data_IF_078555833115
#
_entry.id   IF_078555833115
#
_cell.length_a   1.000
_cell.length_b   1.000
_cell.length_c   1.000
_cell.angle_alpha   90.00
_cell.angle_beta   90.00
_cell.angle_gamma   90.00
#
_symmetry.space_group_name_H-M   'P 1'
#
loop_
_entity.id
_entity.type
_entity.pdbx_description
1 polymer ?
#
# COMPACT_ATOMS: atom_id res chain seq x y z
N UNK A 1 -14.33 10.34 -47.51
CA UNK A 1 -14.07 8.66 -48.12
C UNK A 1 -13.54 8.50 -47.11
N UNK A 2 -12.13 8.20 -46.59
CA UNK A 2 -11.82 7.42 -45.69
C UNK A 2 -11.85 7.20 -44.45
N UNK A 3 -12.14 8.94 -43.95
CA UNK A 3 -12.72 9.25 -42.51
C UNK A 3 -14.05 8.38 -42.52
N UNK A 4 -14.93 8.96 -43.41
CA UNK A 4 -16.09 7.78 -43.22
C UNK A 4 -16.65 6.76 -43.35
N UNK A 5 -15.41 5.77 -44.05
CA UNK A 5 -15.27 4.47 -43.83
C UNK A 5 -14.44 4.18 -42.32
N UNK A 6 -13.77 4.69 -42.09
CA UNK A 6 -13.22 4.31 -40.97
C UNK A 6 -14.61 4.47 -39.51
N UNK A 7 -15.03 5.34 -39.82
CA UNK A 7 -16.32 5.97 -38.56
C UNK A 7 -17.48 5.24 -38.82
N UNK A 8 -17.80 4.40 -40.14
CA UNK A 8 -18.57 3.41 -40.05
C UNK A 8 -18.02 1.91 -39.87
N UNK A 9 -16.68 1.39 -40.09
CA UNK A 9 -16.40 0.51 -39.34
C UNK A 9 -15.99 0.52 -38.08
N UNK A 10 -15.71 1.76 -37.33
CA UNK A 10 -15.80 1.63 -36.17
C UNK A 10 -17.26 1.57 -35.82
N UNK A 11 -18.41 2.15 -35.80
CA UNK A 11 -19.43 2.27 -35.47
C UNK A 11 -20.25 0.20 -36.06
N UNK A 12 -19.35 -0.70 -36.70
CA UNK A 12 -19.67 -1.65 -36.69
C UNK A 12 -19.04 -2.91 -35.84
N UNK A 13 -18.48 -2.86 -35.41
CA UNK A 13 -17.74 -3.40 -34.15
C UNK A 13 -17.29 -2.82 -32.89
N UNK A 14 -17.32 -3.30 -32.06
CA UNK A 14 -17.22 -3.14 -29.96
C UNK A 14 -15.58 -3.69 -30.09
N UNK A 15 -14.78 -3.92 -31.61
CA UNK A 15 -13.66 -4.66 -31.18
C UNK A 15 -12.44 -5.04 -31.72
N UNK A 16 -12.42 -3.71 -32.60
CA UNK A 16 -11.67 -3.02 -33.86
C UNK A 16 -10.74 -2.22 -33.38
N UNK A 17 -9.37 -2.34 -32.95
CA UNK A 17 -8.39 -1.12 -32.84
C UNK A 17 -7.48 -0.77 -33.94
N UNK A 18 -8.11 0.30 -34.46
CA UNK A 18 -7.59 0.63 -35.82
C UNK A 18 -5.95 1.14 -35.34
N UNK A 19 -5.22 0.83 -36.37
CA UNK A 19 -3.66 1.56 -36.03
C UNK A 19 -3.42 1.70 -37.73
N UNK A 20 -3.33 3.30 -37.82
CA UNK A 20 -2.55 3.75 -39.19
C UNK A 20 -1.00 3.82 -38.36
N UNK A 21 -0.82 2.93 -39.54
CA UNK A 21 1.14 2.92 -39.74
C UNK A 21 0.94 3.57 -41.64
N UNK A 22 2.00 4.84 -41.88
CA UNK A 22 2.25 5.28 -43.05
C UNK A 22 3.66 4.97 -43.45
N UNK A 23 3.31 4.44 -45.14
CA UNK A 23 4.44 3.40 -45.64
C UNK A 23 4.94 4.41 -47.11
N UNK A 24 5.65 4.20 -47.10
CA UNK A 24 6.29 5.08 -48.54
C UNK A 24 6.21 4.03 -49.53
N UNK A 25 6.06 3.89 -50.61
CA UNK A 25 5.76 3.33 -52.18
C UNK A 25 6.67 2.44 -52.41
N UNK A 26 7.83 2.43 -51.53
CA UNK A 26 8.97 1.73 -51.94
C UNK A 26 9.02 0.47 -51.19
N UNK A 27 8.02 0.48 -49.96
CA UNK A 27 7.64 -0.61 -48.77
C UNK A 27 7.40 -1.66 -48.87
N UNK A 28 6.02 -1.73 -50.03
CA UNK A 28 5.15 -2.29 -49.76
C UNK A 28 4.98 -3.36 -50.50
N UNK A 29 6.64 -3.82 -51.15
CA UNK A 29 6.68 -5.30 -51.56
C UNK A 29 7.16 -6.70 -50.57
N UNK A 30 7.27 -6.14 -49.54
CA UNK A 30 7.51 -7.00 -48.25
C UNK A 30 6.79 -7.32 -46.78
N UNK A 31 5.72 -7.40 -47.11
CA UNK A 31 4.46 -6.89 -45.93
C UNK A 31 4.21 -8.63 -46.16
N UNK A 32 4.80 -9.53 -45.66
CA UNK A 32 3.97 -10.56 -44.52
C UNK A 32 3.06 -10.80 -44.09
N UNK A 33 1.40 -10.62 -44.17
CA UNK A 33 0.61 -10.77 -43.06
C UNK A 33 0.33 -11.95 -42.46
N UNK A 34 0.81 -12.39 -41.18
CA UNK A 34 0.76 -14.16 -40.54
C UNK A 34 -0.92 -14.03 -40.07
N UNK A 35 -1.84 -13.27 -40.06
CA UNK A 35 -3.38 -13.22 -40.12
C UNK A 35 -3.87 -13.28 -41.59
N UNK A 36 -5.20 -14.72 -41.67
CA UNK A 36 -5.37 -14.58 -42.66
C UNK A 36 -6.93 -13.71 -43.09
N UNK A 37 -6.65 -12.18 -42.75
CA UNK A 37 -7.65 -11.32 -43.25
C UNK A 37 -7.19 -9.85 -44.10
N UNK A 38 -7.96 -9.94 -45.21
CA UNK A 38 -7.58 -9.31 -46.24
C UNK A 38 -8.01 -7.88 -45.14
N UNK A 39 -6.88 -6.90 -46.29
CA UNK A 39 -6.80 -5.94 -45.47
C UNK A 39 -6.71 -4.60 -46.13
N UNK A 40 -7.85 -3.87 -46.46
CA UNK A 40 -8.15 -3.16 -47.71
C UNK A 40 -7.09 -1.72 -47.42
N UNK A 41 -6.30 -1.71 -49.14
CA UNK A 41 -5.13 -0.63 -48.86
C UNK A 41 -5.98 0.38 -49.28
N UNK A 42 -5.77 1.51 -48.52
CA UNK A 42 -6.92 3.09 -48.20
C UNK A 42 -5.76 3.92 -49.33
N UNK A 43 -5.70 4.29 -50.09
CA UNK A 43 -4.36 5.91 -51.03
C UNK A 43 -5.47 6.82 -50.35
N UNK A 44 -4.90 7.63 -49.64
CA UNK A 44 -5.27 8.95 -49.79
C UNK A 44 -3.57 9.83 -49.72
N UNK A 45 -4.10 11.37 -50.93
CA UNK A 45 -2.82 12.11 -51.25
C UNK A 45 -1.78 11.74 -51.05
N UNK A 46 -1.40 10.41 -51.89
CA UNK A 46 -0.40 9.64 -52.68
C UNK A 46 0.70 8.55 -51.18
N UNK A 47 -0.45 9.13 -50.04
CA UNK A 47 0.25 7.55 -49.29
C UNK A 47 -0.69 6.86 -49.11
N UNK A 48 -0.32 5.41 -48.57
CA UNK A 48 -0.73 4.17 -47.92
C UNK A 48 -1.28 4.04 -46.95
N UNK A 49 -2.43 3.71 -46.98
CA UNK A 49 -2.29 3.26 -45.05
C UNK A 49 -2.79 2.20 -45.09
N UNK A 50 -2.52 1.25 -44.52
CA UNK A 50 -2.70 -0.28 -43.79
C UNK A 50 -3.53 -0.22 -42.89
N UNK A 51 -4.87 -0.74 -42.83
CA UNK A 51 -5.97 -0.64 -41.56
C UNK A 51 -5.31 -1.83 -41.27
N UNK A 52 -4.48 -2.49 -39.78
CA UNK A 52 -4.49 -3.12 -39.03
C UNK A 52 -5.60 -3.02 -38.30
N UNK A 53 -6.67 -4.20 -38.75
CA UNK A 53 -7.90 -4.38 -37.58
C UNK A 53 -7.18 -5.72 -36.73
N UNK A 54 -6.67 -5.29 -35.84
CA UNK A 54 -6.54 -6.33 -34.70
C UNK A 54 -7.60 -6.78 -33.69
N UNK A 55 -8.17 -7.79 -34.30
CA UNK A 55 -9.42 -8.41 -33.64
C UNK A 55 -8.77 -8.92 -32.23
N UNK A 56 -9.62 -8.75 -31.52
CA UNK A 56 -9.27 -9.49 -29.99
C UNK A 56 -9.74 -10.66 -30.00
N UNK A 57 -8.50 -11.68 -29.78
CA UNK A 57 -9.23 -13.55 -29.46
C UNK A 57 -9.92 -13.38 -28.44
N UNK A 58 -11.12 -14.50 -28.96
CA UNK A 58 -11.49 -14.51 -27.89
C UNK A 58 -11.70 -15.95 -27.48
N UNK A 59 -11.66 -16.45 -25.88
CA UNK A 59 -12.17 -17.57 -25.81
C UNK A 59 -12.68 -18.90 -26.87
N UNK A 60 -13.74 -18.60 -27.18
CA UNK A 60 -14.34 -19.31 -28.61
C UNK A 60 -13.76 -19.40 -29.18
N UNK A 61 -12.74 -18.73 -29.90
CA UNK A 61 -11.68 -19.01 -31.27
C UNK A 61 -10.85 -20.08 -30.83
N UNK A 62 -10.06 -20.30 -29.37
CA UNK A 62 -8.99 -20.94 -29.43
C UNK A 62 -9.96 -22.27 -28.89
N UNK A 63 -10.84 -21.92 -28.56
CA UNK A 63 -12.11 -23.83 -28.53
C UNK A 63 -12.39 -23.89 -29.75
N UNK A 64 -12.41 -23.26 -31.04
CA UNK A 64 -12.88 -23.78 -31.92
C UNK A 64 -11.71 -24.41 -32.92
N UNK A 65 -10.47 -23.87 -32.90
CA UNK A 65 -9.23 -23.96 -33.05
C UNK A 65 -8.83 -25.42 -32.68
N UNK A 66 -8.68 -25.66 -31.34
CA UNK A 66 -8.77 -26.97 -30.57
C UNK A 66 -9.44 -27.97 -30.49
N UNK A 67 -10.47 -27.59 -31.22
CA UNK A 67 -12.06 -28.64 -30.92
C UNK A 67 -12.61 -29.02 -30.06
N UNK A 68 -12.31 -27.75 -28.93
CA UNK A 68 -12.68 -27.87 -27.70
C UNK A 68 -13.54 -27.18 -27.00
N UNK A 69 -14.37 -27.38 -26.21
CA UNK A 69 -15.62 -26.81 -25.04
C UNK A 69 -14.89 -25.48 -25.04
N UNK A 70 -15.64 -24.02 -24.86
CA UNK A 70 -15.21 -23.19 -23.96
C UNK A 70 -14.87 -23.33 -22.94
N UNK A 71 -16.04 -24.03 -22.14
CA UNK A 71 -15.97 -24.67 -20.98
C UNK A 71 -14.56 -25.32 -20.74
N UNK A 72 -14.34 -26.20 -21.40
CA UNK A 72 -12.87 -27.23 -21.24
C UNK A 72 -11.57 -25.94 -21.34
N UNK A 73 -11.23 -24.84 -22.26
CA UNK A 73 -10.68 -24.10 -22.35
C UNK A 73 -10.23 -23.05 -20.66
N UNK A 74 -11.49 -22.46 -20.76
CA UNK A 74 -12.12 -22.23 -18.99
C UNK A 74 -11.45 -23.28 -18.17
N UNK A 75 -12.17 -24.09 -18.05
CA UNK A 75 -10.93 -24.47 -16.57
C UNK A 75 -9.63 -25.42 -16.79
N UNK A 76 -8.91 -25.51 -18.16
CA UNK A 76 -7.60 -25.61 -18.30
C UNK A 76 -6.71 -24.01 -17.61
N UNK A 77 -7.40 -22.53 -18.01
CA UNK A 77 -6.93 -21.17 -17.55
C UNK A 77 -7.29 -20.89 -16.09
N UNK A 78 -8.24 -21.52 -15.43
CA UNK A 78 -8.14 -21.76 -14.19
C UNK A 78 -7.50 -22.95 -13.39
N UNK A 79 -6.58 -23.69 -13.90
CA UNK A 79 -5.78 -25.14 -13.13
C UNK A 79 -6.72 -25.77 -12.98
N UNK A 80 -7.77 -26.29 -12.71
CA UNK A 80 -8.53 -27.35 -12.36
C UNK A 80 -8.44 -28.72 -13.22
N UNK A 81 -8.04 -29.45 -11.39
CA UNK A 81 -7.81 -30.72 -11.54
C UNK A 81 -8.05 -31.64 -12.17
N UNK A 82 -9.36 -31.53 -12.80
CA UNK A 82 -10.02 -32.42 -14.12
C UNK A 82 -9.80 -32.27 -15.26
N UNK A 83 -9.22 -31.70 -16.04
CA UNK A 83 -7.94 -31.85 -17.32
C UNK A 83 -7.35 -32.79 -17.06
N UNK A 84 -6.74 -33.11 -18.04
CA UNK A 84 -5.94 -33.86 -18.55
C UNK A 84 -4.82 -32.87 -19.08
N UNK A 85 -3.29 -33.26 -18.96
CA UNK A 85 -2.30 -32.73 -18.63
C UNK A 85 -1.81 -32.76 -20.49
N UNK A 86 -2.18 -33.75 -21.50
CA UNK A 86 -2.00 -33.66 -22.42
C UNK A 86 -3.24 -32.53 -23.22
N UNK A 87 -3.92 -32.34 -22.34
CA UNK A 87 -5.15 -31.31 -23.21
C UNK A 87 -4.68 -29.90 -22.07
N UNK A 88 -4.22 -29.73 -21.07
CA UNK A 88 -4.01 -28.70 -20.45
C UNK A 88 -2.60 -27.62 -21.22
N UNK A 89 -1.33 -28.97 -21.89
CA UNK A 89 -0.23 -28.42 -22.48
C UNK A 89 -0.58 -27.94 -23.96
N UNK A 90 -1.41 -28.56 -24.75
CA UNK A 90 -2.35 -28.49 -25.95
C UNK A 90 -2.84 -26.67 -26.15
N UNK A 91 -4.05 -26.68 -24.67
CA UNK A 91 -4.72 -25.21 -24.80
C UNK A 91 -3.49 -24.07 -23.98
N UNK A 92 -2.46 -24.44 -23.09
CA UNK A 92 -1.96 -23.29 -23.19
C UNK A 92 -0.76 -22.84 -23.87
N UNK A 93 -0.08 -23.82 -25.02
CA UNK A 93 0.36 -23.10 -26.32
C UNK A 93 -0.16 -22.55 -26.80
N UNK A 94 -1.91 -23.18 -27.67
CA UNK A 94 -2.58 -22.14 -28.03
C UNK A 94 -2.33 -20.64 -27.46
N UNK A 95 -2.80 -21.03 -26.50
CA UNK A 95 -3.26 -19.65 -25.97
C UNK A 95 -1.62 -18.49 -25.75
N UNK A 96 -0.43 -19.19 -25.83
CA UNK A 96 0.93 -18.34 -25.49
C UNK A 96 1.11 -18.31 -27.48
N UNK A 97 0.74 -18.50 -28.36
CA UNK A 97 1.13 -18.47 -29.65
C UNK A 97 0.46 -17.91 -30.19
N UNK A 98 -0.77 -17.31 -29.36
CA UNK A 98 -1.94 -16.39 -29.87
C UNK A 98 -1.97 -15.36 -28.82
N UNK A 99 -1.32 -15.24 -28.09
CA UNK A 99 -0.87 -14.10 -27.05
C UNK A 99 -2.11 -13.52 -26.69
N UNK A 100 -3.07 -14.64 -26.44
CA UNK A 100 -4.53 -14.28 -25.66
C UNK A 100 -4.22 -14.19 -24.37
N UNK A 101 -5.07 -12.96 -23.91
CA UNK A 101 -5.22 -12.95 -22.41
C UNK A 101 -6.68 -12.53 -21.87
N UNK A 102 -6.81 -13.62 -20.59
CA UNK A 102 -8.61 -13.64 -20.76
C UNK A 102 -8.80 -12.48 -20.32
N UNK A 103 -10.31 -12.17 -20.85
CA UNK A 103 -10.54 -10.72 -20.14
C UNK A 103 -11.38 -10.65 -19.22
N UNK A 104 -10.68 -10.44 -17.91
CA UNK A 104 -11.17 -10.29 -16.93
C UNK A 104 -12.31 -9.44 -16.33
N UNK A 105 -12.60 -8.60 -17.52
CA UNK A 105 -14.73 -8.59 -17.32
C UNK A 105 -15.31 -9.27 -17.65
N UNK A 106 -15.56 -9.92 -18.72
CA UNK A 106 -16.28 -11.35 -18.93
C UNK A 106 -15.95 -11.80 -18.17
N UNK A 107 -14.67 -12.54 -16.98
CA UNK A 107 -15.00 -13.17 -16.19
C UNK A 107 -15.43 -12.34 -14.81
N UNK A 108 -15.64 -11.76 -14.61
CA UNK A 108 -15.95 -10.89 -13.12
C UNK A 108 -17.67 -10.82 -13.33
N UNK A 109 -18.10 -10.46 -14.78
CA UNK A 109 -19.78 -10.97 -15.06
C UNK A 109 -20.04 -12.07 -14.53
N UNK A 110 -19.24 -13.63 -14.98
CA UNK A 110 -19.29 -14.39 -14.66
C UNK A 110 -19.62 -15.19 -13.66
N UNK A 111 -18.48 -14.53 -12.79
CA UNK A 111 -18.01 -15.40 -11.09
C UNK A 111 -18.60 -14.52 -10.41
N UNK A 112 -19.18 -13.03 -10.62
CA UNK A 112 -19.74 -12.16 -9.51
C UNK A 112 -18.36 -11.17 -8.97
N UNK A 113 -17.09 -11.79 -9.25
CA UNK A 113 -15.70 -11.40 -8.92
C UNK A 113 -14.60 -11.12 -9.51
N UNK A 114 -14.33 -9.51 -9.18
CA UNK A 114 -13.18 -8.98 -9.72
C UNK A 114 -11.93 -9.38 -9.66
N UNK A 115 -11.48 -10.50 -8.53
CA UNK A 115 -10.34 -10.75 -8.16
C UNK A 115 -9.35 -9.21 -7.79
N UNK A 116 -9.65 -8.31 -7.63
CA UNK A 116 -9.31 -7.14 -7.02
C UNK A 116 -9.73 -6.73 -5.54
N UNK A 117 -8.51 -6.16 -5.03
CA UNK A 117 -8.61 -5.88 -3.21
C UNK A 117 -7.69 -3.96 -3.60
N UNK A 118 -8.57 -3.22 -3.15
CA UNK A 118 -7.86 -1.92 -2.96
C UNK A 118 -6.71 -2.12 -1.07
N UNK A 119 -5.64 -1.28 -1.17
CA UNK A 119 -5.70 -0.45 -0.71
C UNK A 119 -5.39 1.11 -0.46
N UNK A 120 -5.98 1.60 0.53
CA UNK A 120 -5.96 2.94 1.00
C UNK A 120 -4.90 3.24 2.28
N UNK A 121 -3.60 4.13 1.61
CA UNK A 121 -3.25 4.79 2.77
C UNK A 121 -2.92 6.29 2.60
N UNK A 122 -2.29 6.37 3.71
CA UNK A 122 -2.21 8.19 3.66
C UNK A 122 -1.19 8.42 2.82
N UNK A 123 0.21 7.89 2.69
CA UNK A 123 1.23 7.92 1.92
C UNK A 123 2.15 7.01 1.60
N UNK A 124 2.40 6.89 0.00
CA UNK A 124 2.88 6.12 -0.90
C UNK A 124 4.51 5.69 -0.53
N UNK A 125 4.72 7.41 -0.05
CA UNK A 125 6.09 7.21 0.21
C UNK A 125 6.88 6.85 1.49
N UNK A 126 5.23 6.88 2.67
CA UNK A 126 5.90 6.47 3.96
C UNK A 126 6.37 4.67 3.61
N UNK A 127 7.60 4.00 4.21
CA UNK A 127 7.47 2.71 3.67
C UNK A 127 7.26 1.80 5.06
N UNK A 128 6.73 2.36 5.70
CA UNK A 128 6.05 1.36 6.67
C UNK A 128 4.53 0.71 5.73
N UNK A 129 4.00 1.75 4.79
CA UNK A 129 3.19 1.37 4.20
C UNK A 129 3.36 0.90 2.98
N UNK A 130 4.14 1.14 2.79
CA UNK A 130 5.49 0.59 1.37
C UNK A 130 5.44 -1.33 1.74
N UNK A 131 6.00 -1.12 2.59
CA UNK A 131 6.03 -2.84 3.17
C UNK A 131 4.96 -3.76 3.39
N UNK A 132 3.86 -3.06 4.50
CA UNK A 132 2.72 -3.99 4.30
C UNK A 132 2.07 -3.88 3.19
N UNK A 133 1.96 -3.06 2.12
CA UNK A 133 1.38 -3.14 0.40
C UNK A 133 2.22 -4.69 -0.11
N UNK A 134 3.54 -4.56 0.27
CA UNK A 134 4.52 -5.60 -0.31
C UNK A 134 3.68 -7.38 -0.04
N UNK A 135 3.50 -7.02 1.25
CA UNK A 135 3.29 -8.23 2.15
C UNK A 135 2.18 -8.75 1.64
N UNK A 136 1.10 -7.97 1.76
CA UNK A 136 -0.03 -8.05 1.54
C UNK A 136 -0.90 -8.89 -0.14
N UNK A 137 0.26 -8.16 -0.63
CA UNK A 137 -0.12 -8.30 -2.50
C UNK A 137 0.93 -9.60 -2.88
N UNK A 138 1.90 -10.13 -1.70
CA UNK A 138 2.39 -11.27 -1.80
C UNK A 138 1.06 -12.72 -1.39
N UNK A 139 0.59 -12.09 -0.71
CA UNK A 139 -0.41 -13.37 0.50
C UNK A 139 -1.61 -12.96 -0.49
N UNK A 140 -2.14 -12.09 -0.70
CA UNK A 140 -3.22 -12.22 -1.94
C UNK A 140 -2.88 -12.78 -3.40
N UNK A 141 -1.77 -12.48 -3.76
CA UNK A 141 -1.20 -13.52 -5.18
C UNK A 141 -1.61 -14.80 -5.42
N UNK A 142 -1.09 -15.24 -3.87
CA UNK A 142 -1.38 -16.97 -3.98
C UNK A 142 -2.94 -17.63 -4.33
N UNK A 143 -3.57 -16.30 -3.56
CA UNK A 143 -5.23 -17.08 -3.83
C UNK A 143 -6.01 -15.68 -4.72
N UNK A 144 -4.72 -15.86 -6.48
CA UNK A 144 -5.33 -15.40 -7.70
C UNK A 144 -5.57 -14.46 -7.67
N UNK A 145 -5.44 -13.34 -6.28
CA UNK A 145 -6.30 -11.57 -6.08
C UNK A 145 -4.91 -10.68 -6.55
N UNK A 146 -5.50 -9.84 -7.12
CA UNK A 146 -4.48 -8.52 -7.24
C UNK A 146 -5.03 -6.98 -6.65
N UNK A 147 -3.36 -7.04 -5.81
CA UNK A 147 -3.42 -5.26 -4.78
C UNK A 147 -3.83 -4.17 -5.94
N UNK A 148 -4.74 -3.21 -5.59
CA UNK A 148 -4.72 -1.63 -6.65
C UNK A 148 -4.32 -1.37 -5.06
N UNK A 149 -3.61 0.08 -5.36
CA UNK A 149 -2.66 0.94 -4.22
C UNK A 149 -3.30 2.31 -4.32
N UNK A 150 -3.98 3.12 -3.77
CA UNK A 150 -4.12 4.75 -3.53
C UNK A 150 -3.67 4.88 -3.02
N UNK A 151 -3.19 6.57 -2.70
CA UNK A 151 -3.10 7.39 -1.54
C UNK A 151 -3.69 8.28 -1.63
N UNK A 152 -4.34 8.86 -0.11
CA UNK A 152 -5.03 9.89 0.40
C UNK A 152 -4.45 10.92 1.38
N UNK A 153 -3.06 10.96 0.56
CA UNK A 153 -2.29 12.40 1.39
C UNK A 153 -2.58 12.88 2.34
N UNK A 154 -3.25 11.64 3.59
CA UNK A 154 -3.62 12.57 4.63
C UNK A 154 -4.51 13.40 4.96
N UNK A 155 -5.70 13.38 3.81
CA UNK A 155 -6.63 14.75 3.47
C UNK A 155 -8.19 13.47 3.52
N UNK A 156 -8.72 13.85 4.50
CA UNK A 156 -10.16 13.06 4.40
C UNK A 156 -10.86 13.23 2.70
N UNK A 157 -10.85 14.20 2.25
CA UNK A 157 -11.56 14.15 1.06
C UNK A 157 -10.83 13.38 0.15
N UNK A 158 -9.75 13.65 -0.43
CA UNK A 158 -9.20 12.67 -0.95
C UNK A 158 -9.02 11.17 -0.54
N UNK A 159 -8.70 10.86 0.47
CA UNK A 159 -9.90 9.75 0.92
C UNK A 159 -10.70 8.72 0.32
N UNK A 160 -11.96 9.73 0.80
CA UNK A 160 -13.15 9.79 -0.09
C UNK A 160 -13.08 9.56 -1.30
N UNK A 161 -12.62 10.55 -2.20
CA UNK A 161 -13.13 10.47 -3.56
C UNK A 161 -12.21 9.19 -4.41
N UNK A 162 -10.79 8.68 -3.47
CA UNK A 162 -10.30 7.91 -3.71
C UNK A 162 -10.86 6.21 -3.68
N UNK A 163 -11.45 6.02 -2.51
CA UNK A 163 -12.24 5.13 -1.83
C UNK A 163 -13.45 4.92 -3.25
N UNK A 164 -14.37 6.17 -3.69
CA UNK A 164 -15.46 5.98 -4.76
C UNK A 164 -14.61 5.79 -6.14
N UNK A 165 -13.43 6.10 -6.11
CA UNK A 165 -12.99 5.68 -7.36
C UNK A 165 -12.89 4.10 -7.39
N UNK A 166 -12.01 3.91 -6.52
CA UNK A 166 -12.01 2.28 -6.23
C UNK A 166 -13.19 1.27 -6.48
N UNK A 167 -14.70 1.80 -5.53
CA UNK A 167 -15.96 0.80 -5.70
C UNK A 167 -16.36 1.24 -6.89
N UNK A 168 -16.15 2.37 -7.85
CA UNK A 168 -16.75 2.49 -8.74
C UNK A 168 -16.08 1.32 -9.92
N UNK A 169 -14.83 0.73 -9.92
CA UNK A 169 -13.99 -0.45 -9.93
C UNK A 169 -14.53 -1.21 -9.74
N UNK A 170 -15.37 -1.80 -8.52
CA UNK A 170 -16.27 -3.07 -8.44
C UNK A 170 -15.12 -3.92 -7.48
N UNK A 171 -14.21 -3.41 -6.91
CA UNK A 171 -12.85 -4.33 -6.30
C UNK A 171 -14.43 -5.14 -4.80
N UNK A 172 -13.72 -6.13 -4.50
CA UNK A 172 -14.01 -6.83 -4.24
C UNK A 172 -13.83 -7.40 -2.31
N UNK A 173 -13.23 -6.20 -2.00
CA UNK A 173 -12.87 -5.29 -0.79
C UNK A 173 -11.86 -4.43 -0.73
N UNK A 174 -11.68 -3.65 0.55
CA UNK A 174 -10.66 -2.50 1.02
C UNK A 174 -10.00 -2.58 1.72
N UNK A 175 -8.77 -2.33 2.04
CA UNK A 175 -8.22 -2.33 2.92
C UNK A 175 -7.77 -0.93 3.17
N UNK A 176 -7.88 -0.65 4.37
CA UNK A 176 -8.06 1.29 4.45
C UNK A 176 -6.59 1.45 5.73
N UNK A 177 -6.23 2.55 6.04
CA UNK A 177 -5.31 3.30 6.99
C UNK A 177 -5.96 4.35 7.01
N UNK A 178 -7.34 4.92 7.64
CA UNK A 178 -7.78 5.74 7.16
C UNK A 178 -7.09 7.04 8.51
N UNK A 179 -7.19 8.49 7.39
CA UNK A 179 -7.24 9.72 8.14
C UNK A 179 -8.13 10.31 8.40
N UNK A 180 -9.03 9.73 8.56
CA UNK A 180 -10.83 10.63 9.00
C UNK A 180 -11.45 10.35 10.89
N UNK A 181 -11.79 11.14 11.04
CA UNK A 181 -12.45 11.69 12.71
C UNK A 181 -13.64 11.10 12.48
N UNK A 182 -14.06 10.78 11.25
CA UNK A 182 -15.46 10.32 11.29
C UNK A 182 -15.62 9.26 10.61
N UNK A 183 -17.02 8.18 10.92
CA UNK A 183 -17.10 6.64 10.26
C UNK A 183 -18.53 7.14 9.02
N UNK A 184 -19.02 7.78 8.87
CA UNK A 184 -20.19 8.24 7.66
C UNK A 184 -19.82 7.50 6.75
N UNK A 185 -18.59 7.78 5.77
CA UNK A 185 -18.12 7.03 4.67
C UNK A 185 -18.16 5.38 5.31
N UNK A 186 -17.95 4.39 6.20
CA UNK A 186 -18.05 3.49 6.91
C UNK A 186 -19.42 3.05 6.71
N UNK A 187 -19.86 3.62 7.09
CA UNK A 187 -21.78 3.46 7.48
C UNK A 187 -22.50 3.26 5.98
N UNK A 188 -21.54 3.90 4.94
CA UNK A 188 -22.04 3.89 4.14
C UNK A 188 -21.64 2.94 3.08
N UNK A 189 -20.29 2.72 3.23
CA UNK A 189 -20.01 1.22 2.29
C UNK A 189 -20.84 0.34 3.05
N UNK A 190 -21.13 -0.35 4.17
CA UNK A 190 -22.07 -0.91 5.00
C UNK A 190 -23.29 -0.90 4.38
N UNK A 191 -24.01 -0.49 4.10
CA UNK A 191 -25.07 -0.31 3.36
C UNK A 191 -24.99 -0.76 1.87
N UNK A 192 -24.09 -0.63 1.21
CA UNK A 192 -23.97 -0.98 0.04
C UNK A 192 -23.12 -2.34 0.18
N UNK A 193 -22.94 -2.78 1.25
CA UNK A 193 -22.45 -4.38 1.31
C UNK A 193 -21.01 -4.55 0.64
N UNK A 194 -20.20 -3.41 0.85
CA UNK A 194 -19.10 -3.30 0.51
C UNK A 194 -17.68 -3.86 1.82
N UNK A 195 -17.24 -4.87 1.59
CA UNK A 195 -16.74 -5.38 2.55
C UNK A 195 -15.46 -4.17 2.73
N UNK A 196 -14.64 -4.26 3.91
CA UNK A 196 -13.61 -3.56 4.21
C UNK A 196 -12.83 -4.14 5.66
N UNK A 197 -11.54 -3.94 5.26
CA UNK A 197 -10.59 -4.03 6.80
C UNK A 197 -10.18 -2.61 7.05
N UNK A 198 -9.89 -2.38 8.48
CA UNK A 198 -9.28 -1.33 9.08
C UNK A 198 -7.54 -1.87 9.13
N UNK A 199 -6.66 -0.89 9.18
CA UNK A 199 -5.30 -1.07 9.27
C UNK A 199 -4.84 -0.31 9.82
N UNK A 200 -3.84 -0.47 11.05
CA UNK A 200 -3.19 0.42 11.65
C UNK A 200 -3.51 1.74 12.61
N UNK A 201 -4.95 2.36 11.76
CA UNK A 201 -5.80 3.42 12.87
C UNK A 201 -6.90 2.56 13.11
N UNK A 202 -7.55 3.04 14.01
CA UNK A 202 -8.99 2.59 14.49
C UNK A 202 -9.87 4.17 14.25
N UNK A 203 -11.46 3.92 13.70
CA UNK A 203 -12.18 4.31 14.50
C UNK A 203 -12.97 4.48 15.30
N UNK A 204 -13.10 5.46 16.17
CA UNK A 204 -13.76 5.38 17.68
C UNK A 204 -15.56 5.25 16.83
N UNK A 205 -16.14 4.86 17.48
CA UNK A 205 -17.31 4.55 17.55
C UNK A 205 -17.63 3.20 16.52
N UNK A 206 -16.44 2.71 15.31
CA UNK A 206 -17.00 2.07 14.03
C UNK A 206 -16.94 0.22 14.79
N UNK A 207 -17.23 -0.39 14.71
CA UNK A 207 -17.28 -1.89 14.76
C UNK A 207 -16.81 -2.53 13.14
N UNK A 208 -15.60 -2.88 13.04
CA UNK A 208 -14.74 -3.29 11.75
C UNK A 208 -13.71 -4.34 11.96
N UNK A 209 -13.59 -5.12 10.84
CA UNK A 209 -12.38 -5.77 10.92
C UNK A 209 -10.79 -4.53 11.11
N UNK A 210 -9.90 -5.16 11.98
CA UNK A 210 -9.07 -4.69 12.13
C UNK A 210 -7.84 -5.30 12.27
N UNK A 211 -6.56 -4.24 11.97
CA UNK A 211 -5.14 -5.26 12.11
C UNK A 211 -4.30 -3.90 12.17
N UNK A 212 -3.76 -4.13 13.78
CA UNK A 212 -2.52 -2.97 13.62
C UNK A 212 -1.33 -3.24 14.98
N UNK A 213 -0.86 -2.56 15.52
CA UNK A 213 -0.06 -2.24 16.97
C UNK A 213 -0.96 -2.28 18.13
N UNK A 214 -0.56 -2.16 19.10
CA UNK A 214 -1.12 -1.80 20.52
C UNK A 214 0.02 -0.15 20.59
N UNK A 215 -0.70 0.46 20.06
CA UNK A 215 0.56 1.51 20.32
C UNK A 215 0.38 2.56 21.52
N UNK A 216 -0.25 2.35 22.11
CA UNK A 216 0.13 2.73 24.10
C UNK A 216 1.61 1.83 24.18
N UNK A 217 1.45 0.86 23.67
CA UNK A 217 2.63 -0.11 24.72
C UNK A 217 4.24 0.85 23.66
N UNK A 218 3.59 1.20 22.34
CA UNK A 218 4.46 1.70 21.62
C UNK A 218 5.29 3.02 22.47
N UNK A 219 4.32 3.55 22.82
CA UNK A 219 4.92 4.97 23.42
C UNK A 219 5.43 4.46 24.50
N UNK A 220 5.13 3.74 25.42
CA UNK A 220 5.36 3.50 26.43
C UNK A 220 6.53 2.99 26.22
N UNK A 221 6.46 1.78 25.68
CA UNK A 221 8.21 0.64 25.72
C UNK A 221 9.43 2.07 25.24
N UNK A 222 9.14 2.85 24.11
CA UNK A 222 9.92 3.81 23.71
C UNK A 222 10.54 4.92 24.60
N UNK A 223 9.40 5.38 25.52
CA UNK A 223 9.96 6.16 26.67
C UNK A 223 10.39 5.51 27.72
N UNK A 224 10.23 4.22 27.91
CA UNK A 224 11.09 3.51 29.07
C UNK A 224 12.21 3.13 29.09
N UNK A 225 12.38 2.45 27.27
CA UNK A 225 14.10 2.55 26.94
C UNK A 225 14.84 3.67 27.21
N UNK A 226 14.23 5.50 26.80
CA UNK A 226 15.25 6.13 26.98
C UNK A 226 15.81 6.58 28.55
N UNK A 227 14.36 6.30 29.12
CA UNK A 227 14.35 6.65 30.63
C UNK A 227 15.79 5.56 31.20
N UNK A 228 15.73 4.16 30.98
CA UNK A 228 16.49 3.50 30.92
C UNK A 228 17.98 3.63 30.93
N UNK A 229 17.83 4.13 29.85
CA UNK A 229 19.44 4.31 29.13
C UNK A 229 19.88 5.47 30.07
N UNK A 230 19.49 6.24 30.91
CA UNK A 230 19.64 7.32 31.72
C UNK A 230 19.01 8.43 31.13
N UNK A 231 18.06 9.04 30.30
CA UNK A 231 17.37 9.87 30.12
C UNK A 231 16.66 10.43 31.16
N UNK A 232 16.57 11.89 31.20
CA UNK A 232 15.71 12.46 32.71
C UNK A 232 15.05 13.46 31.74
N UNK A 233 14.82 13.98 31.03
CA UNK A 233 14.15 15.12 30.38
C UNK A 233 13.51 14.34 28.78
N UNK A 234 12.79 13.76 28.89
CA UNK A 234 12.22 12.68 27.76
C UNK A 234 11.47 13.79 27.23
N UNK A 235 11.36 14.08 25.84
CA UNK A 235 10.53 14.93 24.90
C UNK A 235 9.83 14.05 23.87
N UNK A 236 9.01 14.14 23.32
CA UNK A 236 7.68 13.25 22.25
C UNK A 236 7.84 14.19 21.07
N UNK A 237 8.31 14.19 19.81
CA UNK A 237 7.80 14.52 18.90
C UNK A 237 6.42 13.59 18.47
N UNK A 238 5.47 14.04 18.48
CA UNK A 238 4.24 13.92 18.03
C UNK A 238 3.73 13.30 17.02
N UNK A 239 2.91 12.50 16.31
CA UNK A 239 2.13 12.39 15.18
C UNK A 239 1.05 13.21 15.52
N UNK A 240 -0.35 13.00 14.26
CA UNK A 240 -1.32 14.12 14.09
C UNK A 240 -2.53 13.77 15.65
N UNK A 241 -3.78 13.65 15.32
CA UNK A 241 -4.73 13.56 15.98
C UNK A 241 -5.39 12.40 15.84
N UNK A 242 -4.42 11.47 14.78
CA UNK A 242 -5.48 10.08 14.98
C UNK A 242 -5.17 9.00 16.02
N UNK A 243 -5.93 7.77 15.64
CA UNK A 243 -6.11 6.99 17.24
C UNK A 243 -4.48 6.26 17.58
N UNK A 244 -3.23 6.05 16.38
CA UNK A 244 -2.14 6.05 16.61
C UNK A 244 -1.05 7.15 17.48
N UNK A 245 -1.25 8.32 17.01
CA UNK A 245 -1.11 9.46 17.42
C UNK A 245 -1.30 9.63 19.04
N UNK A 246 -2.54 9.75 19.65
CA UNK A 246 -3.21 9.99 20.91
C UNK A 246 -3.11 8.65 21.63
N UNK A 247 -2.46 7.46 21.15
CA UNK A 247 -2.04 6.54 21.99
C UNK A 247 -0.97 6.24 22.23
N UNK A 248 0.09 6.62 21.78
CA UNK A 248 1.80 6.87 21.94
C UNK A 248 1.80 7.41 22.34
N UNK A 249 0.97 9.40 22.98
CA UNK A 249 1.24 9.90 23.70
C UNK A 249 0.84 9.27 24.86
N UNK A 250 -0.50 9.22 25.15
CA UNK A 250 -0.40 8.51 26.59
C UNK A 250 -0.01 7.48 27.07
N UNK A 251 1.09 6.31 25.92
CA UNK A 251 1.79 5.33 26.22
C UNK A 251 3.00 6.44 27.14
N UNK A 252 3.55 7.35 26.52
CA UNK A 252 4.42 8.41 26.93
C UNK A 252 4.36 9.28 28.13
N UNK A 253 3.41 9.66 28.32
CA UNK A 253 2.43 10.10 29.36
C UNK A 253 2.55 8.72 30.59
N UNK A 254 2.48 7.63 30.73
CA UNK A 254 2.85 6.81 31.57
C UNK A 254 3.99 6.10 32.07
N UNK A 255 4.48 5.97 30.98
CA UNK A 255 6.00 5.40 31.08
C UNK A 255 6.86 6.46 31.87
N UNK A 256 6.78 7.75 31.73
CA UNK A 256 7.01 9.09 32.41
C UNK A 256 6.59 9.52 34.01
N UNK A 257 5.42 8.97 34.04
CA UNK A 257 4.66 9.00 35.28
C UNK A 257 5.11 7.44 36.31
N UNK A 258 5.25 6.23 35.72
CA UNK A 258 5.64 5.20 36.35
C UNK A 258 7.24 5.57 37.23
N UNK A 259 7.73 6.05 35.94
CA UNK A 259 9.46 6.50 36.56
C UNK A 259 9.61 7.92 37.32
N UNK A 260 8.48 8.32 37.83
CA UNK A 260 8.30 9.62 38.70
C UNK A 260 8.71 10.58 37.60
N UNK A 261 9.40 11.08 36.34
CA UNK A 261 9.32 12.07 35.78
C UNK A 261 8.40 12.94 35.64
N UNK A 262 8.47 13.93 35.60
CA UNK A 262 7.37 15.39 35.22
C UNK A 262 7.45 14.92 33.74
N UNK A 263 5.89 15.10 33.56
CA UNK A 263 5.50 15.56 32.22
C UNK A 263 5.77 16.99 32.37
N UNK A 264 6.14 17.82 31.11
CA UNK A 264 5.68 19.06 30.48
C UNK A 264 5.84 19.15 28.91
N UNK A 265 4.05 19.92 29.17
CA UNK A 265 3.79 20.39 27.60
C UNK A 265 4.64 20.58 26.76
N UNK A 266 5.73 21.62 27.14
CA UNK A 266 7.22 22.42 26.34
C UNK A 266 7.87 21.08 25.84
N UNK A 267 7.81 19.44 26.22
CA UNK A 267 8.19 19.06 25.82
C UNK A 267 8.12 17.76 24.55
N UNK A 268 6.57 18.49 24.41
CA UNK A 268 5.78 17.67 23.12
C UNK A 268 5.51 18.34 22.29
N UNK A 269 6.30 17.95 20.99
CA UNK A 269 5.99 18.86 19.61
C UNK A 269 4.72 18.18 18.78
N UNK A 270 3.68 18.47 18.20
CA UNK A 270 3.06 18.22 17.60
C UNK A 270 3.66 18.42 16.24
N UNK A 271 3.28 17.76 15.23
CA UNK A 271 3.71 17.05 13.64
C UNK A 271 2.17 16.90 13.27
N UNK A 272 1.15 17.58 12.94
CA UNK A 272 -0.19 17.88 12.45
C UNK A 272 -0.29 16.94 11.17
N UNK A 273 0.48 16.96 10.13
CA UNK A 273 0.16 16.07 8.66
C UNK A 273 0.68 15.01 8.66
N UNK A 274 0.97 14.09 9.63
CA UNK A 274 1.04 12.87 9.61
C UNK A 274 2.42 12.18 8.87
N UNK A 275 2.10 11.43 8.28
CA UNK A 275 3.02 10.80 7.27
C UNK A 275 3.94 11.63 6.39
N UNK A 276 4.03 13.30 5.93
CA UNK A 276 3.75 13.94 4.91
C UNK A 276 4.96 14.76 4.79
N UNK A 277 5.87 14.62 4.23
CA UNK A 277 6.75 15.43 4.31
C UNK A 277 7.87 15.17 5.66
N UNK A 278 7.92 13.67 6.22
CA UNK A 278 7.95 13.55 7.96
C UNK A 278 9.58 14.00 8.55
N UNK A 279 10.37 13.90 7.27
CA UNK A 279 12.25 14.23 7.89
C UNK A 279 12.06 16.11 8.14
N UNK A 280 11.53 16.62 7.10
CA UNK A 280 11.80 18.09 7.26
C UNK A 280 11.02 18.75 8.57
N UNK A 281 10.23 18.00 8.88
CA UNK A 281 9.04 18.38 9.98
C UNK A 281 9.59 17.98 11.41
N UNK A 282 10.81 16.47 10.88
CA UNK A 282 11.09 15.99 12.30
C UNK A 282 12.58 17.14 12.65
N UNK A 283 13.41 17.44 11.84
CA UNK A 283 14.43 18.29 11.71
C UNK A 283 13.80 19.67 12.41
N UNK A 284 12.56 20.70 11.86
CA UNK A 284 11.91 21.26 12.29
C UNK A 284 11.98 21.48 14.20
N UNK A 285 11.24 20.41 14.43
CA UNK A 285 10.79 19.94 15.74
C UNK A 285 11.95 19.55 16.69
N UNK A 286 13.16 18.87 15.93
CA UNK A 286 14.19 18.71 16.51
C UNK A 286 14.94 20.17 16.88
N UNK A 287 15.07 21.49 16.08
CA UNK A 287 15.53 22.20 16.02
C UNK A 287 14.45 23.32 17.57
N UNK A 288 13.19 23.09 17.32
CA UNK A 288 12.65 23.70 18.66
C UNK A 288 12.95 22.92 19.73
N UNK A 289 12.56 21.80 20.02
CA UNK A 289 13.61 21.26 21.18
C UNK A 289 15.15 21.99 21.52
N UNK A 290 15.73 21.46 20.70
CA UNK A 290 17.31 21.95 20.94
C UNK A 290 17.33 23.82 21.26
N UNK A 291 16.13 24.56 21.38
CA UNK A 291 16.53 25.63 21.76
C UNK A 291 15.88 25.88 23.08
N UNK A 292 14.83 25.12 23.72
CA UNK A 292 14.33 24.78 24.83
C UNK A 292 15.33 25.02 26.02
N UNK A 293 15.51 25.29 27.18
CA UNK A 293 15.72 25.32 28.60
C UNK A 293 15.31 25.06 29.76
N UNK A 294 15.62 24.22 30.41
CA UNK A 294 16.64 23.01 30.20
C UNK A 294 16.57 22.00 28.97
N UNK A 295 17.49 21.83 28.17
CA UNK A 295 17.13 21.16 26.75
C UNK A 295 16.87 19.58 27.24
N UNK A 296 15.69 18.66 26.27
CA UNK A 296 15.67 17.53 26.49
C UNK A 296 17.43 16.59 26.44
N UNK A 297 17.19 15.98 26.99
CA UNK A 297 18.21 14.46 26.85
C UNK A 297 18.01 13.33 26.12
N UNK A 298 16.95 13.26 25.71
CA UNK A 298 16.13 11.78 24.77
C UNK A 298 14.79 12.76 24.26
N UNK A 299 14.76 11.71 22.92
CA UNK A 299 13.75 12.10 21.93
C UNK A 299 12.66 11.32 21.73
N UNK A 300 11.24 10.61 21.87
CA UNK A 300 10.36 9.76 21.20
C UNK A 300 10.09 10.59 19.92
N UNK A 301 10.71 9.63 18.74
CA UNK A 301 10.07 10.56 17.40
C UNK A 301 8.39 9.25 17.10
N UNK A 302 7.76 9.97 16.46
CA UNK A 302 6.26 9.08 16.59
C UNK A 302 6.58 8.28 15.20
N UNK A 303 7.34 7.97 14.40
CA UNK A 303 8.15 7.46 13.38
C UNK A 303 9.47 7.54 12.93
N UNK A 304 10.09 6.53 12.06
CA UNK A 304 11.11 6.76 11.74
C UNK A 304 11.52 7.80 10.39
N UNK A 305 10.94 8.52 10.01
CA UNK A 305 11.19 9.41 8.97
C UNK A 305 11.33 10.57 9.86
N UNK A 306 10.43 10.25 10.87
CA UNK A 306 10.53 12.07 11.60
C UNK A 306 12.27 12.07 12.31
N UNK A 307 12.16 10.66 12.89
CA UNK A 307 13.42 10.79 13.67
C UNK A 307 14.56 10.83 12.77
N UNK A 308 14.94 10.32 11.65
CA UNK A 308 15.80 10.73 10.50
C UNK A 308 16.25 11.90 10.32
N UNK A 309 15.23 12.77 10.44
CA UNK A 309 14.90 14.53 10.12
C UNK A 309 15.83 14.80 11.54
N UNK A 310 15.12 14.57 12.64
CA UNK A 310 15.86 14.85 14.14
C UNK A 310 17.29 14.60 14.54
N UNK A 311 17.37 13.45 13.75
CA UNK A 311 18.55 13.13 14.30
C UNK A 311 19.62 13.91 13.33
N UNK A 312 19.32 14.36 11.76
CA UNK A 312 20.41 14.97 11.01
C UNK A 312 20.25 16.17 11.75
N UNK A 313 18.99 17.30 12.29
CA UNK A 313 19.43 18.78 12.54
C UNK A 313 19.94 18.68 13.95
N UNK A 314 20.23 17.54 14.74
CA UNK A 314 20.89 17.63 15.93
C UNK A 314 22.46 17.58 16.02
N UNK A 315 22.99 16.78 14.47
CA UNK A 315 24.09 16.14 14.07
C UNK A 315 24.69 17.75 13.56
N UNK A 316 23.80 18.52 12.82
CA UNK A 316 24.20 20.04 12.21
C UNK A 316 24.31 20.95 12.81
N UNK A 317 23.58 20.62 14.37
CA UNK A 317 23.68 21.50 15.27
C UNK A 317 24.79 21.48 16.07
N UNK A 318 25.55 20.19 15.61
CA UNK A 318 26.95 19.82 16.55
C UNK A 318 26.41 18.62 18.12
N UNK A 319 25.02 18.78 18.39
CA UNK A 319 24.83 18.02 18.88
C UNK A 319 25.19 16.06 19.13
N UNK A 320 26.02 15.33 19.92
CA UNK A 320 26.22 14.10 20.02
C UNK A 320 24.91 13.27 20.18
N UNK A 321 25.01 12.28 19.20
CA UNK A 321 23.69 11.48 19.57
C UNK A 321 24.92 10.01 19.89
N UNK A 322 24.27 9.32 20.60
CA UNK A 322 22.97 9.42 21.74
C UNK A 322 24.05 10.29 22.95
N UNK A 323 25.41 10.60 23.57
CA UNK A 323 26.15 11.42 24.34
C UNK A 323 25.18 12.36 25.66
N UNK A 324 24.42 13.15 24.19
CA UNK A 324 24.29 14.58 24.83
C UNK A 324 22.34 14.21 24.31
N UNK A 325 22.01 13.49 23.47
CA UNK A 325 20.83 13.22 23.22
C UNK A 325 19.90 12.01 22.51
N UNK A 326 19.60 11.21 23.24
CA UNK A 326 19.55 9.60 22.86
C UNK A 326 17.81 10.07 21.69
N UNK A 327 17.66 9.32 20.74
CA UNK A 327 16.72 9.39 19.61
C UNK A 327 16.26 7.55 19.67
N UNK A 328 15.28 7.99 19.91
CA UNK A 328 14.26 6.48 19.52
C UNK A 328 12.77 7.15 18.53
N UNK A 329 13.02 6.05 17.23
CA UNK A 329 11.68 5.78 16.08
C UNK A 329 10.89 5.35 16.51
N UNK A 330 9.89 4.97 15.92
CA UNK A 330 8.94 3.98 15.41
C UNK A 330 8.69 3.26 13.90
N UNK A 331 8.64 2.22 13.54
CA UNK A 331 8.58 1.72 12.45
C UNK A 331 9.61 0.70 12.25
N UNK A 332 10.85 0.40 12.40
CA UNK A 332 11.81 -0.47 12.57
C UNK A 332 12.36 -0.46 10.78
N UNK A 333 12.12 0.44 10.23
CA UNK A 333 12.40 0.52 8.55
C UNK A 333 13.71 0.34 7.88
N UNK A 334 13.43 -0.37 7.37
CA UNK A 334 15.03 -1.14 6.44
C UNK A 334 15.99 -0.11 6.04
N UNK A 335 15.78 0.43 6.32
CA UNK A 335 17.18 1.80 6.32
C UNK A 335 18.20 2.32 7.54
N UNK A 336 17.43 1.87 8.45
CA UNK A 336 17.59 2.38 10.43
C UNK A 336 18.69 2.06 10.51
N UNK A 337 19.43 1.14 9.62
CA UNK A 337 20.52 0.19 10.13
C UNK A 337 21.72 1.42 9.28
N UNK A 338 21.47 1.66 8.48
CA UNK A 338 22.37 2.89 7.33
C UNK A 338 22.10 4.34 7.64
N UNK A 339 21.52 4.75 8.61
CA UNK A 339 21.71 6.18 8.99
C UNK A 339 22.85 6.66 9.19
N UNK A 340 23.36 7.80 9.27
CA UNK A 340 24.17 9.00 10.11
C UNK A 340 24.83 8.33 11.77
N UNK A 341 24.02 8.18 11.83
CA UNK A 341 23.61 7.30 13.26
C UNK A 341 22.39 6.07 13.07
N UNK A 342 22.87 4.74 13.39
CA UNK A 342 21.77 3.72 13.02
C UNK A 342 21.04 3.99 14.34
N UNK A 343 19.69 4.11 13.99
CA UNK A 343 18.57 4.67 14.55
C UNK A 343 18.20 3.22 15.39
N UNK A 344 17.78 3.27 17.15
CA UNK A 344 17.38 2.86 17.24
C UNK A 344 15.31 2.79 17.46
N UNK A 345 14.42 1.76 17.04
CA UNK A 345 12.87 1.95 16.55
C UNK A 345 12.00 0.90 17.16
N UNK A 346 10.87 1.44 17.21
CA UNK A 346 10.04 0.09 17.86
C UNK A 346 9.27 -0.54 16.89
N UNK A 347 9.18 -2.03 16.22
CA UNK A 347 8.96 -2.50 15.45
C UNK A 347 7.73 -2.83 15.63
N UNK A 348 7.19 -2.39 14.75
CA UNK A 348 5.38 -2.52 14.55
C UNK A 348 4.84 -3.59 13.77
N UNK A 349 5.80 -4.49 13.25
CA UNK A 349 5.61 -5.37 12.10
C UNK A 349 4.80 -5.31 11.22
N UNK A 350 5.20 -4.23 10.28
CA UNK A 350 4.17 -4.15 8.99
C UNK A 350 4.12 -5.32 8.09
N UNK A 351 5.09 -6.15 7.97
CA UNK A 351 5.09 -7.11 6.92
C UNK A 351 3.81 -8.31 7.51
N UNK A 352 4.08 -8.68 8.48
CA UNK A 352 2.92 -9.31 10.05
C UNK A 352 1.48 -8.49 9.60
N UNK A 353 1.19 -7.36 9.67
CA UNK A 353 0.57 -6.54 9.69
C UNK A 353 -0.41 -6.56 7.86
N UNK A 354 0.52 -7.16 7.13
CA UNK A 354 0.25 -7.28 5.88
C UNK A 354 -0.44 -8.33 5.22
N UNK A 355 0.25 -9.65 5.72
CA UNK A 355 -0.01 -10.56 5.68
C UNK A 355 -1.38 -11.23 6.85
N UNK A 356 -1.88 -10.33 7.84
CA UNK A 356 -3.27 -10.89 8.46
C UNK A 356 -4.15 -10.14 7.97
N UNK A 357 -3.78 -8.41 7.47
CA UNK A 357 -4.80 -8.09 6.29
C UNK A 357 -5.34 -9.14 5.51
N UNK A 358 -4.40 -9.95 4.48
CA UNK A 358 -4.67 -10.79 3.45
C UNK A 358 -5.50 -11.25 4.03
N UNK A 359 -5.18 -12.49 5.01
CA UNK A 359 -5.85 -13.55 5.59
C UNK A 359 -7.27 -12.56 6.38
N UNK A 360 -7.62 -12.00 6.58
CA UNK A 360 -8.65 -10.98 7.19
C UNK A 360 -9.62 -11.11 5.92
N UNK A 361 -9.11 -10.38 5.08
CA UNK A 361 -9.65 -10.14 3.89
C UNK A 361 -10.17 -11.78 2.96
N UNK A 362 -9.25 -12.79 2.98
CA UNK A 362 -9.38 -13.97 2.30
C UNK A 362 -10.51 -14.47 2.72
N UNK A 363 -10.70 -14.65 4.24
CA UNK A 363 -11.47 -15.51 5.50
C UNK A 363 -12.95 -14.61 4.53
N UNK A 364 -13.25 -13.24 4.87
CA UNK A 364 -14.10 -12.97 4.15
C UNK A 364 -14.60 -12.72 3.16
N UNK A 365 -14.01 -13.08 1.57
CA UNK A 365 -14.69 -12.96 0.73
C UNK A 365 -14.66 -14.58 0.15
N UNK A 366 -14.11 -15.66 1.15
CA UNK A 366 -14.55 -16.93 0.95
C UNK A 366 -15.57 -17.16 2.25
N UNK A 367 -16.42 -16.53 2.62
CA UNK A 367 -17.33 -16.82 3.41
C UNK A 367 -18.72 -16.79 2.77
N UNK A 368 -19.35 -18.10 3.24
CA UNK A 368 -20.75 -17.85 2.55
C UNK A 368 -21.99 -16.98 3.39
N UNK A 369 -21.70 -16.82 4.78
CA UNK A 369 -21.83 -15.64 5.45
C UNK A 369 -21.12 -14.59 5.58
N UNK A 370 -21.03 -13.35 5.90
CA UNK A 370 -20.19 -12.35 6.55
C UNK A 370 -19.57 -12.97 7.72
N UNK A 371 -18.53 -13.04 8.19
CA UNK A 371 -17.98 -13.05 9.61
C UNK A 371 -18.16 -12.30 10.50
N UNK A 372 -18.44 -12.24 11.52
CA UNK A 372 -18.13 -11.05 12.80
C UNK A 372 -16.75 -10.37 12.28
N UNK A 373 -16.85 -9.51 13.02
CA UNK A 373 -15.73 -8.58 12.90
C UNK A 373 -14.78 -9.16 13.95
N UNK A 374 -13.75 -9.12 13.62
CA UNK A 374 -11.92 -9.76 13.65
C UNK A 374 -11.48 -8.50 14.23
N UNK A 375 -10.71 -8.47 15.59
CA UNK A 375 -9.37 -7.60 15.73
C UNK A 375 -8.17 -7.99 16.15
N UNK A 376 -7.39 -7.75 15.52
CA UNK A 376 -5.84 -8.07 15.36
C UNK A 376 -5.09 -7.23 15.61
N UNK A 377 -4.11 -7.34 17.44
CA UNK A 377 -3.58 -6.38 17.94
C UNK A 377 -1.81 -7.18 18.13
N UNK A 378 -0.92 -6.62 17.36
CA UNK A 378 0.50 -6.87 17.22
C UNK A 378 0.68 -6.28 18.90
N UNK A 379 2.13 -7.07 18.92
CA UNK A 379 2.65 -6.46 20.17
C UNK A 379 3.81 -6.03 19.78
N UNK A 380 3.97 -4.54 20.14
CA UNK A 380 5.42 -3.97 19.61
C UNK A 380 6.95 -4.62 20.16
N UNK A 381 7.73 -4.59 19.31
CA UNK A 381 9.33 -4.92 19.68
C UNK A 381 10.22 -3.45 19.50
N UNK A 382 10.97 -3.92 20.80
CA UNK A 382 12.34 -2.52 20.33
C UNK A 382 13.72 -3.67 20.14
N UNK A 383 13.49 -2.68 19.25
CA UNK A 383 15.06 -2.77 18.09
C UNK A 383 16.14 -1.73 18.59
N UNK A 384 17.37 -1.79 19.41
CA UNK A 384 17.88 -1.17 20.04
C UNK A 384 19.41 -0.87 18.88
N UNK A 385 19.61 0.01 18.36
CA UNK A 385 20.62 0.40 17.82
C UNK A 385 21.87 1.66 18.37
N UNK A 386 22.56 2.31 17.80
CA UNK A 386 23.61 3.29 18.41
C UNK A 386 22.47 4.45 18.90
N UNK A 387 21.50 5.06 18.26
CA UNK A 387 20.81 6.35 18.38
C UNK A 387 20.51 6.26 19.91
N UNK A 388 20.73 5.01 20.67
CA UNK A 388 20.19 5.35 22.40
C UNK A 388 21.25 4.47 23.15
N UNK A 389 22.56 3.94 22.53
CA UNK A 389 23.39 2.97 23.34
C UNK A 389 24.62 3.98 23.80
N UNK A 390 24.06 4.76 24.79
CA UNK A 390 24.96 5.56 25.41
C UNK A 390 25.93 4.40 26.53
N UNK A 391 27.49 5.35 26.68
CA UNK A 391 28.25 3.95 27.50
C UNK A 391 27.96 4.75 28.56
N UNK A 392 27.64 3.39 29.23
CA UNK A 392 27.29 3.67 30.88
C UNK A 392 28.88 4.22 31.25
N UNK A 393 28.89 5.67 31.79
CA UNK A 393 30.27 6.21 32.47
C UNK A 393 30.48 4.91 33.76
N UNK A 394 30.99 4.11 34.07
CA UNK A 394 31.27 4.13 35.41
C UNK A 394 31.75 5.03 36.37
N UNK A 395 30.62 5.35 36.97
CA UNK A 395 30.69 6.06 38.46
C UNK A 395 31.98 5.39 39.02
N UNK A 396 33.40 6.04 38.91
CA UNK A 396 34.50 6.01 39.69
C UNK A 396 33.88 6.38 41.07
N UNK A 397 33.74 5.82 42.14
CA UNK A 397 32.95 6.28 43.30
C UNK A 397 34.76 6.33 43.87
#
# INVERSE_FOLDING_TARGET
>A
MAKELISALCDMSENVVLCSQQYHSSEIGSIECQSSIEIPLIRESGEFYILVAKMSIRMKDIARDLGLSVVTISKVLRNHPDISDETRERVLARVKELNYQPNIAARSLVTGRTYLVGLVVPDLLHPFFAEIAKSLSEALRKSGYYLIVSSSEEDPDMEEQEINQLLGRRLDILIIASCRSTVDLFFRMERQKTPYVLIDRILPGLTANFIGVDDEAVGRLATKHLIDVGCRRVAHIRGPETSTGIRRLEGYKHALAQSKLRFADTYVITEDQGDIESKQRGAEAMRRLLSLRPRPDGVFCFNDPLAMGAINQALDAGVRIPEDIAIIGCGNLHYDDSLRVPLSSIDQHSWEIGQEAARIALGILNAKTPPKPETVILKPELVVRLSTQRRRTKQMG
#
